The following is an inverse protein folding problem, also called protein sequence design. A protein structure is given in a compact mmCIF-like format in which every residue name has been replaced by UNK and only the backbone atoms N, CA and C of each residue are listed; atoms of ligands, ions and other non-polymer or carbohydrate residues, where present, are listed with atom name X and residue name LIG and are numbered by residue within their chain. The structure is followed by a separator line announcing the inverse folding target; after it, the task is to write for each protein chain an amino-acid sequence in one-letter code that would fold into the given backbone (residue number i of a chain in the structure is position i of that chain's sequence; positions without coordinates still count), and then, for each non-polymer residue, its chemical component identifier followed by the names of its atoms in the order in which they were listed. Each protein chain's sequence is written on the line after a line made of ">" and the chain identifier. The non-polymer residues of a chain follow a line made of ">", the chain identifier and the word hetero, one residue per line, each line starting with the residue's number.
data_IF_602250643495
#
_entry.id   IF_602250643495
#
_cell.length_a   1.000
_cell.length_b   1.000
_cell.length_c   1.000
_cell.angle_alpha   90.00
_cell.angle_beta   90.00
_cell.angle_gamma   90.00
#
_symmetry.space_group_name_H-M   'P 1'
#
loop_
_entity.id
_entity.type
_entity.pdbx_description
1 polymer ?
#
# COMPACT_ATOMS: atom_id res chain seq x y z
N UNK A 1 -34.32 -39.61 -39.81
CA UNK A 1 -34.59 -38.26 -39.30
C UNK A 1 -33.86 -37.71 -38.39
N UNK A 2 -32.98 -37.14 -38.73
CA UNK A 2 -32.25 -37.17 -37.86
C UNK A 2 -32.98 -35.77 -36.13
N UNK A 3 -32.91 -36.28 -35.30
CA UNK A 3 -33.85 -35.72 -34.27
C UNK A 3 -33.02 -34.25 -34.24
N UNK A 4 -34.13 -33.23 -34.01
CA UNK A 4 -33.76 -31.73 -34.03
C UNK A 4 -33.25 -31.75 -32.46
N UNK A 5 -32.18 -30.88 -32.50
CA UNK A 5 -32.08 -30.88 -30.72
C UNK A 5 -32.65 -29.64 -30.49
N UNK A 6 -32.30 -29.86 -29.10
CA UNK A 6 -34.11 -28.42 -28.43
C UNK A 6 -32.77 -27.48 -28.77
N UNK A 7 -33.82 -26.09 -28.38
CA UNK A 7 -33.28 -24.90 -28.71
C UNK A 7 -32.41 -24.40 -27.43
N UNK A 8 -31.25 -24.29 -27.78
CA UNK A 8 -29.84 -23.55 -26.79
C UNK A 8 -28.65 -24.85 -27.24
N UNK A 9 -28.60 -25.66 -27.98
CA UNK A 9 -27.42 -26.83 -27.38
C UNK A 9 -26.42 -26.53 -28.53
N UNK A 10 -26.77 -25.41 -29.40
CA UNK A 10 -25.55 -24.37 -29.81
C UNK A 10 -25.82 -25.15 -31.19
N UNK A 11 -25.15 -25.15 -32.04
CA UNK A 11 -24.86 -25.30 -33.77
C UNK A 11 -23.70 -26.02 -34.20
N UNK A 12 -23.64 -27.44 -34.42
CA UNK A 12 -22.69 -28.28 -34.45
C UNK A 12 -22.41 -28.81 -36.03
N UNK A 13 -21.30 -28.42 -36.96
CA UNK A 13 -20.98 -29.20 -38.03
C UNK A 13 -19.70 -29.19 -38.48
N UNK A 14 -19.42 -30.37 -39.01
CA UNK A 14 -18.32 -30.99 -39.69
C UNK A 14 -17.56 -30.18 -40.70
N UNK A 15 -16.11 -29.21 -40.21
CA UNK A 15 -15.59 -28.76 -41.60
C UNK A 15 -15.05 -29.55 -43.13
N UNK A 16 -14.85 -28.74 -43.50
CA UNK A 16 -13.95 -29.25 -44.61
C UNK A 16 -12.74 -29.89 -44.46
N UNK A 17 -12.16 -28.79 -43.58
CA UNK A 17 -10.62 -29.53 -42.87
C UNK A 17 -10.95 -30.76 -42.26
N UNK A 18 -12.05 -31.47 -41.74
CA UNK A 18 -12.37 -32.13 -40.70
C UNK A 18 -12.39 -32.32 -39.27
N UNK A 19 -12.07 -31.09 -38.75
CA UNK A 19 -12.49 -30.83 -37.67
C UNK A 19 -14.13 -30.64 -37.38
N UNK A 20 -15.01 -30.64 -35.95
CA UNK A 20 -15.81 -30.23 -35.74
C UNK A 20 -15.38 -28.93 -35.02
N UNK A 21 -16.88 -27.80 -35.73
CA UNK A 21 -17.02 -26.68 -35.34
C UNK A 21 -18.58 -26.33 -34.76
N UNK A 22 -18.84 -26.35 -33.41
CA UNK A 22 -19.73 -25.89 -32.40
C UNK A 22 -20.10 -24.14 -32.19
N UNK A 23 -20.85 -23.41 -32.74
CA UNK A 23 -21.11 -22.12 -31.64
C UNK A 23 -22.50 -22.08 -30.73
N UNK A 24 -22.46 -21.32 -29.81
CA UNK A 24 -23.59 -20.69 -28.99
C UNK A 24 -23.39 -19.47 -29.24
N UNK A 25 -25.05 -18.71 -29.13
CA UNK A 25 -25.32 -17.62 -28.37
C UNK A 25 -25.14 -16.85 -27.31
N UNK A 26 -24.01 -16.02 -27.35
CA UNK A 26 -23.84 -15.48 -25.78
C UNK A 26 -23.88 -14.33 -25.44
N UNK A 27 -24.37 -13.65 -26.64
CA UNK A 27 -25.08 -11.83 -26.48
C UNK A 27 -25.36 -11.76 -27.60
N UNK A 28 -26.03 -10.57 -27.57
CA UNK A 28 -26.35 -9.32 -29.18
C UNK A 28 -25.56 -8.06 -29.15
N UNK A 29 -25.50 -7.77 -30.50
CA UNK A 29 -25.05 -6.53 -30.35
C UNK A 29 -26.15 -5.27 -30.68
N UNK A 30 -25.73 -4.49 -30.30
CA UNK A 30 -26.38 -3.17 -30.92
C UNK A 30 -27.76 -3.11 -31.74
N UNK A 31 -27.51 -3.41 -32.55
CA UNK A 31 -28.52 -3.76 -33.83
C UNK A 31 -28.91 -5.02 -33.90
N UNK A 32 -29.25 -5.73 -32.76
CA UNK A 32 -29.76 -7.16 -32.67
C UNK A 32 -29.15 -8.40 -33.20
N UNK A 33 -28.15 -8.27 -33.67
CA UNK A 33 -27.23 -9.13 -34.08
C UNK A 33 -26.21 -10.10 -33.33
N UNK A 34 -26.65 -11.03 -33.18
CA UNK A 34 -26.56 -12.31 -32.32
C UNK A 34 -24.61 -12.40 -32.20
N UNK A 35 -23.91 -12.13 -30.99
CA UNK A 35 -22.77 -12.53 -30.89
C UNK A 35 -22.62 -14.28 -31.04
N UNK A 36 -21.87 -14.91 -31.20
CA UNK A 36 -21.46 -15.93 -31.10
C UNK A 36 -19.91 -16.48 -31.02
N UNK A 37 -20.15 -17.58 -29.85
CA UNK A 37 -18.96 -17.99 -28.97
C UNK A 37 -18.96 -19.19 -29.95
N UNK A 38 -17.44 -19.46 -30.65
CA UNK A 38 -16.95 -20.96 -30.95
C UNK A 38 -16.70 -21.78 -30.78
N UNK A 39 -16.75 -22.67 -30.49
CA UNK A 39 -15.91 -23.73 -30.43
C UNK A 39 -15.08 -25.25 -31.60
N UNK A 40 -13.94 -25.65 -31.10
CA UNK A 40 -13.54 -26.60 -32.11
C UNK A 40 -12.60 -27.74 -31.86
N UNK A 41 -13.34 -29.19 -32.23
CA UNK A 41 -12.62 -29.98 -31.67
C UNK A 41 -12.26 -30.91 -32.46
N UNK A 42 -11.34 -32.21 -32.58
CA UNK A 42 -11.35 -33.28 -33.51
C UNK A 42 -12.31 -34.37 -34.16
N UNK A 43 -12.88 -34.21 -32.61
CA UNK A 43 -14.16 -35.40 -32.68
C UNK A 43 -15.46 -35.13 -32.17
N UNK A 44 -16.60 -35.27 -32.44
CA UNK A 44 -17.88 -34.61 -31.93
C UNK A 44 -18.17 -35.36 -30.38
N UNK A 45 -17.43 -35.50 -30.07
CA UNK A 45 -17.87 -35.82 -28.28
C UNK A 45 -17.30 -35.13 -27.46
N UNK A 46 -15.97 -35.03 -28.33
CA UNK A 46 -15.06 -33.42 -27.61
C UNK A 46 -15.68 -32.18 -27.91
N UNK A 47 -16.12 -31.80 -29.05
CA UNK A 47 -16.85 -30.65 -29.06
C UNK A 47 -18.22 -30.44 -28.79
N UNK A 48 -18.76 -32.10 -28.33
CA UNK A 48 -20.02 -31.76 -27.43
C UNK A 48 -20.03 -31.53 -26.04
N UNK A 49 -18.85 -32.11 -25.61
CA UNK A 49 -18.03 -31.58 -24.22
C UNK A 49 -17.92 -29.93 -23.59
N UNK A 50 -17.23 -29.37 -24.85
CA UNK A 50 -16.91 -28.12 -25.19
C UNK A 50 -17.92 -27.05 -25.21
N UNK A 51 -18.79 -27.56 -25.64
CA UNK A 51 -20.44 -26.53 -26.10
C UNK A 51 -20.92 -27.00 -24.41
N UNK A 52 -20.86 -28.14 -23.86
CA UNK A 52 -21.73 -27.61 -22.70
C UNK A 52 -20.74 -27.33 -21.46
N UNK A 53 -19.60 -27.18 -21.40
CA UNK A 53 -18.85 -26.30 -20.89
C UNK A 53 -19.30 -24.24 -21.27
N UNK A 54 -19.16 -24.76 -22.42
CA UNK A 54 -19.61 -22.84 -22.73
C UNK A 54 -20.87 -23.04 -22.50
N UNK A 55 -21.94 -23.99 -22.62
CA UNK A 55 -23.28 -23.67 -22.03
C UNK A 55 -23.63 -23.23 -21.02
N UNK A 56 -22.92 -23.61 -19.90
CA UNK A 56 -22.84 -23.59 -18.39
C UNK A 56 -21.99 -22.12 -18.03
N UNK A 57 -21.10 -22.23 -18.68
CA UNK A 57 -20.10 -20.71 -18.33
C UNK A 57 -20.88 -19.31 -18.92
N UNK A 58 -21.54 -19.24 -19.95
CA UNK A 58 -22.23 -17.99 -20.53
C UNK A 58 -23.74 -18.37 -19.99
N UNK A 59 -24.18 -19.32 -19.34
CA UNK A 59 -25.93 -19.67 -18.82
C UNK A 59 -25.98 -17.80 -18.17
N UNK A 60 -26.80 -17.53 -18.60
CA UNK A 60 -27.85 -16.19 -17.68
C UNK A 60 -26.98 -14.78 -18.36
N UNK A 61 -25.48 -14.89 -18.94
CA UNK A 61 -24.95 -13.73 -19.30
C UNK A 61 -25.56 -13.05 -21.01
N UNK A 62 -25.44 -12.13 -21.30
CA UNK A 62 -25.50 -11.82 -22.08
C UNK A 62 -23.77 -10.13 -22.53
N UNK A 63 -23.35 -10.91 -23.20
CA UNK A 63 -22.02 -10.22 -23.63
C UNK A 63 -22.20 -9.01 -24.91
N UNK A 64 -21.62 -8.26 -24.41
CA UNK A 64 -21.43 -6.74 -25.38
C UNK A 64 -20.36 -7.08 -26.69
N UNK A 65 -20.48 -6.56 -27.54
CA UNK A 65 -18.94 -6.87 -28.73
C UNK A 65 -17.74 -5.86 -28.05
N UNK A 66 -18.04 -5.77 -27.11
CA UNK A 66 -16.65 -5.09 -26.30
C UNK A 66 -16.05 -6.48 -25.46
N UNK A 67 -16.65 -7.51 -25.68
CA UNK A 67 -16.48 -8.70 -25.03
C UNK A 67 -14.93 -9.62 -25.93
N UNK A 68 -15.24 -8.90 -27.53
CA UNK A 68 -14.02 -9.29 -27.92
C UNK A 68 -12.98 -8.60 -28.13
N UNK A 69 -12.68 -7.33 -27.20
CA UNK A 69 -11.06 -6.64 -27.42
C UNK A 69 -10.26 -7.75 -26.77
N UNK A 70 -8.90 -7.13 -26.44
CA UNK A 70 -7.92 -7.67 -26.07
C UNK A 70 -8.12 -7.34 -24.95
N UNK A 71 -7.14 -8.17 -23.69
CA UNK A 71 -6.97 -7.68 -22.28
C UNK A 71 -6.36 -6.10 -22.29
N UNK A 72 -5.63 -5.96 -23.04
CA UNK A 72 -4.46 -4.80 -23.34
C UNK A 72 -5.23 -3.74 -23.52
N UNK A 73 -6.08 -3.77 -24.51
CA UNK A 73 -7.18 -2.90 -24.65
C UNK A 73 -8.50 -2.52 -23.67
N UNK A 74 -8.82 -3.83 -23.27
CA UNK A 74 -9.88 -2.98 -21.82
C UNK A 74 -9.11 -2.73 -20.67
N UNK A 75 -8.23 -3.38 -20.20
CA UNK A 75 -6.86 -2.83 -18.85
C UNK A 75 -6.49 -1.34 -19.34
N UNK A 76 -6.30 -0.76 -20.87
CA UNK A 76 -6.08 0.83 -21.36
C UNK A 76 -7.48 1.59 -21.00
N UNK A 77 -8.40 1.35 -21.95
CA UNK A 77 -9.57 1.49 -21.12
C UNK A 77 -10.11 1.56 -19.99
N UNK A 78 -9.98 0.46 -19.18
CA UNK A 78 -10.12 0.84 -17.55
C UNK A 78 -9.73 1.78 -16.88
N UNK A 79 -8.01 2.26 -17.01
CA UNK A 79 -7.31 2.85 -16.66
C UNK A 79 -8.12 4.19 -17.28
N UNK A 80 -8.28 4.71 -18.04
CA UNK A 80 -8.94 5.58 -18.73
C UNK A 80 -10.52 5.83 -18.44
N UNK A 81 -11.14 5.34 -18.59
CA UNK A 81 -12.73 5.63 -18.17
C UNK A 81 -12.82 5.60 -16.71
N UNK A 82 -12.69 4.05 -16.02
CA UNK A 82 -12.80 3.99 -14.88
C UNK A 82 -12.36 4.52 -13.55
N UNK A 83 -10.65 4.78 -13.70
CA UNK A 83 -9.60 4.98 -12.78
C UNK A 83 -9.23 6.74 -12.61
N UNK A 84 -9.27 7.09 -13.56
CA UNK A 84 -8.66 8.41 -13.85
C UNK A 84 -9.21 9.43 -13.19
N UNK A 85 -10.21 9.90 -13.16
CA UNK A 85 -11.23 10.57 -12.10
C UNK A 85 -11.39 9.87 -10.97
N UNK A 86 -11.13 8.73 -10.92
CA UNK A 86 -11.58 8.06 -9.63
C UNK A 86 -10.46 8.48 -8.33
N UNK A 87 -9.63 8.13 -8.77
CA UNK A 87 -8.40 7.65 -7.68
C UNK A 87 -7.20 8.82 -8.24
N UNK A 88 -6.50 9.23 -7.44
CA UNK A 88 -5.91 10.21 -6.97
C UNK A 88 -4.30 9.78 -8.14
N UNK A 89 -3.56 10.55 -8.74
CA UNK A 89 -2.45 10.44 -9.55
C UNK A 89 -1.57 9.46 -9.35
N UNK A 90 -0.84 9.37 -8.27
CA UNK A 90 0.05 8.37 -7.71
C UNK A 90 -0.72 7.39 -7.90
N UNK A 91 -1.59 6.88 -7.19
CA UNK A 91 -2.42 5.89 -6.96
C UNK A 91 -2.53 5.32 -8.76
N UNK A 92 -3.04 5.88 -9.75
CA UNK A 92 -3.18 5.78 -11.11
C UNK A 92 -1.53 5.35 -11.88
N UNK A 93 -1.11 6.45 -11.63
CA UNK A 93 0.69 5.47 -12.03
C UNK A 93 0.70 4.50 -11.43
N UNK A 94 0.46 4.02 -10.13
CA UNK A 94 1.06 2.74 -9.50
C UNK A 94 0.23 1.78 -10.44
N UNK A 95 -0.97 1.55 -10.67
CA UNK A 95 -2.12 0.86 -11.33
C UNK A 95 -1.17 0.61 -12.52
N UNK A 96 -0.97 1.66 -13.75
CA UNK A 96 -0.27 1.54 -14.89
C UNK A 96 0.66 0.82 -15.09
N UNK A 97 1.67 1.05 -14.09
CA UNK A 97 2.92 0.70 -13.78
C UNK A 97 2.75 -1.44 -13.57
N UNK A 98 1.64 -1.30 -12.65
CA UNK A 98 1.15 -3.02 -12.12
C UNK A 98 0.74 -3.18 -13.68
N UNK A 99 -0.30 -2.86 -14.46
CA UNK A 99 -0.29 -3.30 -15.93
C UNK A 99 0.43 -3.88 -17.25
N UNK A 100 1.36 -2.21 -17.19
CA UNK A 100 2.41 -2.32 -18.44
C UNK A 100 3.39 -3.72 -17.89
N UNK A 101 4.49 -3.54 -16.91
CA UNK A 101 5.29 -4.03 -16.34
C UNK A 101 4.56 -5.73 -15.94
N UNK A 102 3.34 -6.33 -15.61
CA UNK A 102 3.29 -7.65 -15.17
C UNK A 102 2.27 -8.11 -16.13
N UNK A 103 1.02 -7.41 -16.14
CA UNK A 103 0.08 -8.34 -17.36
C UNK A 103 -0.34 -8.27 -18.49
N UNK A 104 0.25 -7.20 -19.00
CA UNK A 104 0.41 -6.65 -20.32
C UNK A 104 1.33 -7.55 -20.73
N UNK A 105 2.31 -7.56 -20.42
CA UNK A 105 3.53 -8.47 -21.28
C UNK A 105 3.19 -9.97 -21.23
N UNK A 106 1.67 -10.73 -20.51
CA UNK A 106 2.07 -12.10 -20.86
C UNK A 106 0.52 -12.75 -21.18
N UNK A 107 -0.24 -11.33 -20.58
CA UNK A 107 -1.99 -11.90 -21.02
C UNK A 107 -2.39 -10.52 -21.93
N UNK A 108 -1.77 -9.65 -21.96
CA UNK A 108 -2.23 -8.61 -23.05
C UNK A 108 -2.82 -8.91 -24.50
N UNK A 109 -2.28 -9.89 -25.42
CA UNK A 109 -2.54 -10.19 -26.98
C UNK A 109 -3.66 -11.27 -26.45
N UNK A 110 -4.64 -11.67 -25.42
CA UNK A 110 -5.37 -12.78 -25.18
C UNK A 110 -6.88 -12.30 -25.25
N UNK A 111 -7.95 -12.47 -26.06
CA UNK A 111 -9.08 -11.88 -25.51
C UNK A 111 -9.28 -11.88 -24.50
N UNK A 112 -10.19 -10.64 -23.85
CA UNK A 112 -10.51 -10.35 -22.36
C UNK A 112 -11.23 -11.63 -22.23
N UNK A 113 -12.50 -12.14 -22.64
CA UNK A 113 -13.45 -13.03 -22.50
C UNK A 113 -12.78 -14.57 -22.76
N UNK A 114 -11.57 -14.53 -23.13
CA UNK A 114 -10.70 -15.60 -22.83
C UNK A 114 -9.78 -16.27 -21.97
N UNK A 115 -9.67 -15.33 -21.32
CA UNK A 115 -9.01 -15.44 -20.33
C UNK A 115 -9.55 -16.42 -18.96
N UNK A 116 -8.77 -17.05 -18.12
CA UNK A 116 -9.25 -18.26 -17.27
C UNK A 116 -8.27 -17.88 -15.85
N UNK A 117 -8.91 -18.72 -14.84
CA UNK A 117 -7.92 -18.81 -13.84
C UNK A 117 -6.36 -19.71 -14.25
N UNK A 118 -6.42 -20.19 -14.84
CA UNK A 118 -5.20 -21.05 -15.49
C UNK A 118 -4.20 -20.01 -15.46
N UNK A 119 -4.59 -19.16 -16.48
CA UNK A 119 -4.10 -17.77 -17.47
C UNK A 119 -3.78 -17.28 -15.85
N UNK A 120 -4.28 -16.99 -15.12
CA UNK A 120 -3.77 -15.96 -13.87
C UNK A 120 -3.40 -16.89 -12.79
N UNK A 121 -3.55 -18.16 -12.84
CA UNK A 121 -2.30 -18.76 -11.91
C UNK A 121 -0.98 -19.03 -12.81
N UNK A 122 -1.13 -18.66 -13.92
CA UNK A 122 0.30 -19.09 -14.38
C UNK A 122 0.87 -17.77 -14.53
N UNK A 123 0.24 -17.04 -14.93
CA UNK A 123 0.96 -15.20 -14.73
C UNK A 123 1.50 -15.45 -12.45
N UNK A 124 0.99 -15.03 -12.00
CA UNK A 124 1.42 -15.22 -10.36
C UNK A 124 2.69 -16.40 -10.13
N UNK A 125 2.83 -17.30 -10.54
CA UNK A 125 3.99 -18.42 -10.59
C UNK A 125 5.00 -17.63 -11.40
N UNK A 126 4.64 -17.61 -12.59
CA UNK A 126 5.89 -16.53 -13.41
C UNK A 126 6.41 -15.23 -12.56
N UNK A 127 5.30 -14.50 -12.20
CA UNK A 127 6.30 -13.61 -11.69
C UNK A 127 6.51 -13.66 -10.35
N UNK A 128 6.61 -15.06 -9.59
CA UNK A 128 7.33 -15.27 -8.39
C UNK A 128 8.57 -15.64 -8.62
N UNK A 129 8.65 -16.12 -9.83
CA UNK A 129 9.76 -17.20 -10.04
C UNK A 129 10.90 -15.67 -10.60
N UNK A 130 10.58 -15.41 -11.68
CA UNK A 130 11.42 -14.03 -12.71
C UNK A 130 10.06 -13.07 -13.22
N UNK A 131 9.41 -12.41 -12.00
CA UNK A 131 8.70 -11.20 -12.44
C UNK A 131 9.33 -9.79 -12.24
N UNK A 132 10.63 -9.57 -11.79
CA UNK A 132 10.90 -8.24 -11.72
C UNK A 132 11.34 -8.02 -13.02
N UNK A 133 11.28 -6.33 -13.47
CA UNK A 133 11.72 -5.46 -14.78
C UNK A 133 13.29 -5.41 -14.93
N UNK A 134 13.73 -5.46 -13.37
CA UNK A 134 15.03 -5.18 -13.57
C UNK A 134 15.23 -6.34 -12.12
N UNK A 135 16.61 -6.61 -12.20
CA UNK A 135 17.14 -7.67 -11.46
C UNK A 135 17.33 -6.91 -10.39
N UNK A 136 17.05 -7.59 -8.64
CA UNK A 136 17.81 -6.80 -7.50
C UNK A 136 18.94 -7.49 -6.99
N UNK A 137 20.06 -6.74 -6.88
CA UNK A 137 21.33 -7.44 -6.33
C UNK A 137 21.07 -8.62 -4.97
N UNK A 138 19.73 -8.44 -4.15
CA UNK A 138 19.87 -9.31 -2.81
C UNK A 138 18.54 -9.81 -3.05
N UNK A 139 17.59 -9.65 -3.74
CA UNK A 139 16.49 -10.67 -4.20
C UNK A 139 16.11 -11.34 -5.68
N UNK A 140 17.53 -10.84 -6.55
CA UNK A 140 17.00 -11.48 -7.75
C UNK A 140 16.14 -11.04 -8.82
N UNK A 141 15.53 -12.14 -9.29
CA UNK A 141 14.40 -11.41 -10.40
C UNK A 141 13.07 -11.68 -10.04
N UNK A 142 13.35 -12.38 -8.87
CA UNK A 142 11.15 -12.71 -7.92
C UNK A 142 10.85 -11.59 -7.46
N UNK A 143 9.46 -12.01 -7.97
CA UNK A 143 8.68 -10.95 -7.49
C UNK A 143 8.36 -10.92 -5.70
N UNK A 144 7.69 -10.00 -4.98
CA UNK A 144 7.55 -10.42 -3.56
C UNK A 144 5.90 -10.61 -3.85
N UNK A 145 5.75 -11.52 -2.86
CA UNK A 145 4.22 -11.98 -2.62
C UNK A 145 3.27 -10.64 -2.16
N UNK A 146 3.50 -9.72 -1.47
CA UNK A 146 3.33 -8.01 -1.35
C UNK A 146 2.98 -7.46 -2.49
N UNK A 147 3.56 -7.87 -3.48
CA UNK A 147 3.54 -7.37 -4.67
C UNK A 147 2.48 -7.81 -5.63
N UNK A 148 2.68 -8.90 -5.67
CA UNK A 148 1.90 -10.54 -6.27
C UNK A 148 -0.19 -9.64 -5.71
N UNK A 149 0.16 -9.98 -4.52
CA UNK A 149 -1.03 -9.60 -4.29
C UNK A 149 -1.84 -7.93 -4.44
N UNK A 150 -1.08 -7.38 -4.51
CA UNK A 150 -1.42 -5.56 -4.91
C UNK A 150 -1.68 -6.02 -6.45
N UNK A 151 -1.14 -6.53 -7.26
CA UNK A 151 -1.09 -6.93 -8.65
C UNK A 151 -2.76 -7.51 -8.66
N UNK A 152 -2.89 -8.64 -7.95
CA UNK A 152 -4.25 -9.27 -7.96
C UNK A 152 -5.26 -8.58 -7.63
N UNK A 153 -5.28 -7.78 -6.57
CA UNK A 153 -6.27 -6.58 -6.19
C UNK A 153 -6.01 -5.74 -7.19
N UNK A 154 -5.42 -5.17 -7.67
CA UNK A 154 -5.65 -4.43 -9.18
C UNK A 154 -6.84 -5.27 -10.40
N UNK A 155 -5.45 -6.43 -10.36
CA UNK A 155 -6.44 -7.52 -11.78
C UNK A 155 -7.93 -7.36 -11.52
N UNK A 156 -7.83 -8.24 -10.18
CA UNK A 156 -9.28 -8.36 -9.65
C UNK A 156 -10.96 -7.18 -10.26
N UNK A 157 -9.98 -6.08 -9.52
CA UNK A 157 -11.11 -5.21 -9.71
C UNK A 157 -11.26 -4.88 -11.43
N UNK A 158 -10.08 -4.56 -11.97
CA UNK A 158 -10.56 -4.55 -13.63
C UNK A 158 -10.80 -5.62 -14.06
N UNK A 159 -11.15 -6.56 -13.59
CA UNK A 159 -12.04 -7.90 -14.19
C UNK A 159 -13.09 -7.83 -13.72
N UNK A 160 -13.47 -7.31 -12.22
CA UNK A 160 -15.01 -7.28 -11.52
C UNK A 160 -15.53 -6.47 -12.74
N UNK A 161 -15.04 -5.01 -12.97
CA UNK A 161 -15.58 -3.93 -13.89
C UNK A 161 -15.67 -4.43 -15.04
N UNK A 162 -15.08 -5.22 -15.46
CA UNK A 162 -15.27 -5.87 -16.77
C UNK A 162 -16.74 -6.82 -16.94
N UNK A 163 -16.84 -7.49 -15.58
CA UNK A 163 -18.29 -8.56 -15.40
C UNK A 163 -19.23 -7.26 -15.54
N UNK A 164 -19.35 -6.68 -14.27
CA UNK A 164 -20.35 -5.60 -14.54
C UNK A 164 -20.62 -4.84 -15.85
N UNK A 165 -19.51 -4.76 -16.54
CA UNK A 165 -19.82 -3.98 -18.39
C UNK A 165 -20.52 -4.82 -19.02
N UNK A 166 -20.93 -6.54 -18.66
CA UNK A 166 -21.10 -7.43 -19.55
C UNK A 166 -20.22 -7.59 -20.83
N UNK A 167 -18.84 -7.67 -20.50
CA UNK A 167 -17.20 -7.98 -21.49
C UNK A 167 -17.39 -8.97 -21.30
N UNK A 168 -17.09 -9.63 -19.79
CA UNK A 168 -16.98 -11.10 -19.47
C UNK A 168 -17.98 -12.09 -18.93
N UNK A 169 -18.23 -13.02 -18.80
CA UNK A 169 -19.31 -14.22 -18.20
C UNK A 169 -18.87 -14.31 -16.56
N UNK A 170 -17.44 -14.03 -16.29
CA UNK A 170 -16.62 -14.78 -15.42
C UNK A 170 -15.39 -14.02 -14.84
N UNK A 171 -15.53 -13.50 -13.65
CA UNK A 171 -14.04 -12.76 -13.14
C UNK A 171 -13.20 -13.89 -12.98
N UNK A 172 -12.07 -14.23 -13.76
CA UNK A 172 -11.26 -15.10 -13.74
C UNK A 172 -9.77 -15.27 -12.61
N UNK A 173 -10.09 -14.14 -12.14
CA UNK A 173 -9.44 -13.90 -10.62
C UNK A 173 -9.91 -14.42 -9.42
N UNK A 174 -10.96 -14.73 -9.59
CA UNK A 174 -11.45 -15.29 -7.93
C UNK A 174 -11.44 -16.88 -7.89
N UNK A 175 -11.23 -17.36 -8.94
CA UNK A 175 -10.43 -18.60 -8.95
C UNK A 175 -8.89 -18.93 -8.74
N UNK A 176 -8.25 -17.83 -8.61
CA UNK A 176 -6.72 -17.95 -8.35
C UNK A 176 -6.25 -17.77 -7.11
N UNK A 177 -5.51 -18.86 -6.49
CA UNK A 177 -4.71 -18.76 -5.22
C UNK A 177 -3.72 -17.70 -5.25
N UNK A 178 -3.50 -16.56 -4.62
CA UNK A 178 -2.54 -15.81 -4.22
C UNK A 178 -1.74 -16.20 -3.31
N UNK A 179 -0.30 -15.77 -3.07
CA UNK A 179 0.48 -16.61 -1.98
C UNK A 179 0.27 -15.76 -1.06
N UNK A 180 0.10 -16.18 0.30
CA UNK A 180 -0.09 -15.38 1.34
C UNK A 180 1.32 -14.72 2.14
N UNK A 181 0.98 -13.11 1.75
CA UNK A 181 1.82 -12.28 1.98
C UNK A 181 2.55 -12.44 3.69
N UNK A 182 3.66 -12.55 3.43
CA UNK A 182 4.50 -12.74 5.31
C UNK A 182 4.70 -11.24 5.27
N UNK A 183 4.88 -10.30 6.00
CA UNK A 183 5.49 -9.11 6.60
C UNK A 183 6.30 -9.11 7.65
N UNK A 184 7.79 -8.90 7.15
CA UNK A 184 8.93 -9.04 8.74
C UNK A 184 8.34 -7.38 9.33
N UNK A 185 8.49 -7.84 10.49
CA UNK A 185 8.56 -6.97 11.76
C UNK A 185 9.06 -5.87 11.16
N UNK A 186 8.48 -4.31 11.77
CA UNK A 186 9.25 -3.60 11.15
C UNK A 186 10.21 -3.42 12.22
N UNK A 187 11.26 -2.42 11.63
CA UNK A 187 12.68 -2.30 12.45
C UNK A 187 12.69 -1.06 13.38
N UNK A 188 12.93 -0.86 14.32
CA UNK A 188 12.73 0.60 15.06
C UNK A 188 14.17 0.13 15.48
N UNK A 189 14.82 1.77 15.19
CA UNK A 189 16.25 2.17 15.85
C UNK A 189 16.11 1.68 17.45
N UNK A 190 16.79 1.13 18.32
CA UNK A 190 17.00 1.03 19.75
C UNK A 190 17.80 2.23 19.80
N UNK A 191 17.46 2.29 21.76
CA UNK A 191 18.03 3.75 22.00
C UNK A 191 19.21 3.83 21.85
N UNK A 192 20.04 3.19 21.93
CA UNK A 192 22.03 2.97 21.37
C UNK A 192 21.76 3.65 19.96
N UNK A 193 21.03 2.80 19.02
CA UNK A 193 21.46 3.12 17.61
C UNK A 193 20.79 4.17 17.16
N UNK A 194 19.52 4.83 18.42
CA UNK A 194 19.21 6.26 18.20
C UNK A 194 20.29 7.42 18.41
N UNK A 195 21.09 6.94 19.71
CA UNK A 195 21.84 7.97 20.47
C UNK A 195 23.00 8.19 18.89
N UNK A 196 23.13 7.07 18.15
CA UNK A 196 24.64 7.25 17.50
C UNK A 196 24.23 7.66 16.16
N UNK A 197 22.83 7.71 15.79
CA UNK A 197 21.99 8.25 14.44
C UNK A 197 22.02 10.13 15.18
N UNK A 198 21.60 10.10 16.49
CA UNK A 198 21.28 11.89 16.34
C UNK A 198 23.00 12.34 16.83
N UNK A 199 23.96 11.54 17.05
CA UNK A 199 24.89 11.96 17.17
C UNK A 199 25.84 12.06 15.24
N UNK A 200 25.33 11.11 14.81
CA UNK A 200 25.91 11.61 13.37
C UNK A 200 25.57 12.62 12.53
N UNK A 201 24.12 12.91 12.80
CA UNK A 201 22.76 13.61 12.26
C UNK A 201 23.35 15.54 12.88
N UNK A 202 24.03 15.25 14.16
CA UNK A 202 24.33 16.42 14.58
C UNK A 202 25.61 17.12 14.31
N UNK A 203 26.23 16.29 13.67
CA UNK A 203 27.97 16.67 12.69
C UNK A 203 26.98 17.22 11.59
N UNK A 204 26.29 17.05 10.81
CA UNK A 204 25.59 17.41 9.85
C UNK A 204 25.14 18.93 9.61
N UNK A 205 25.61 20.17 9.41
CA UNK A 205 25.10 21.46 9.26
C UNK A 205 24.20 21.50 8.49
N UNK A 206 23.91 20.88 7.67
CA UNK A 206 22.81 20.93 6.85
C UNK A 206 21.62 20.23 7.30
N UNK A 207 21.72 19.01 7.19
CA UNK A 207 20.37 17.72 7.85
C UNK A 207 20.07 17.80 8.91
N UNK A 208 20.93 18.01 10.09
CA UNK A 208 21.15 18.08 11.40
C UNK A 208 19.63 18.76 12.05
N UNK A 209 19.11 19.55 11.50
CA UNK A 209 17.50 20.15 11.65
C UNK A 209 16.59 19.22 11.62
N UNK A 210 17.03 18.92 10.04
CA UNK A 210 15.68 18.21 9.65
C UNK A 210 15.52 16.73 10.59
N UNK A 211 16.22 16.08 10.65
CA UNK A 211 16.17 14.70 10.98
C UNK A 211 15.69 14.63 12.64
N UNK A 212 16.49 15.90 13.12
CA UNK A 212 15.87 16.14 14.27
C UNK A 212 14.71 16.31 15.17
N UNK A 213 14.05 17.42 13.48
CA UNK A 213 12.16 18.19 12.94
C UNK A 213 11.82 16.19 12.99
N UNK A 214 12.55 15.66 12.12
CA UNK A 214 11.49 14.41 12.19
C UNK A 214 11.41 13.06 13.06
N UNK A 215 12.42 13.24 13.84
CA UNK A 215 12.70 12.24 14.61
C UNK A 215 11.86 12.79 16.17
N UNK A 216 11.48 14.04 16.69
CA UNK A 216 10.86 14.74 17.47
C UNK A 216 9.09 15.03 17.37
N UNK A 217 8.34 14.79 15.79
CA UNK A 217 7.28 14.70 15.27
C UNK A 217 6.96 13.53 14.35
N UNK A 218 7.79 12.26 14.32
CA UNK A 218 7.10 11.69 13.46
C UNK A 218 6.77 11.93 12.18
N UNK A 219 6.67 12.93 11.48
CA UNK A 219 6.41 13.47 10.40
C UNK A 219 6.43 12.44 9.16
N UNK A 220 5.24 11.86 8.33
CA UNK A 220 5.65 11.52 6.87
C UNK A 220 6.76 12.54 6.09
N UNK A 221 7.57 11.63 5.58
CA UNK A 221 8.56 11.96 4.53
C UNK A 221 8.63 13.40 3.68
N UNK A 222 6.42 13.25 2.62
CA UNK A 222 6.57 14.16 2.21
C UNK A 222 6.05 15.51 3.13
N UNK A 223 5.47 15.45 4.03
CA UNK A 223 5.04 16.61 5.07
C UNK A 223 5.98 17.01 5.53
N UNK A 224 6.90 16.61 5.98
CA UNK A 224 8.25 17.26 6.67
C UNK A 224 8.95 17.98 5.24
N UNK A 225 8.90 17.27 3.95
CA UNK A 225 9.72 17.89 2.85
C UNK A 225 8.92 19.28 2.22
N UNK A 226 7.51 19.48 2.53
CA UNK A 226 6.26 20.06 2.42
C UNK A 226 5.96 21.25 2.93
N UNK A 227 6.90 21.42 4.20
CA UNK A 227 6.56 22.57 5.20
C UNK A 227 7.32 23.86 5.41
N UNK A 228 6.21 24.77 4.87
CA UNK A 228 6.43 25.89 4.78
C UNK A 228 6.37 27.26 6.20
N UNK A 229 7.58 27.81 6.21
CA UNK A 229 6.98 29.22 7.47
C UNK A 229 5.70 29.76 8.02
N UNK A 230 4.67 29.70 6.50
CA UNK A 230 3.60 30.24 7.26
C UNK A 230 2.80 28.77 8.08
N UNK A 231 3.08 27.47 8.37
CA UNK A 231 2.87 26.54 9.01
C UNK A 231 3.45 26.41 10.44
N UNK A 232 4.19 27.42 10.52
CA UNK A 232 4.96 27.41 12.46
C UNK A 232 4.27 28.90 12.83
N UNK A 233 3.44 28.55 13.65
CA UNK A 233 3.78 29.69 14.69
C UNK A 233 4.99 29.77 15.59
N UNK A 234 5.61 30.54 15.68
CA UNK A 234 7.02 30.23 16.24
C UNK A 234 6.17 30.99 17.65
N UNK A 235 5.48 31.72 17.90
CA UNK A 235 5.14 32.34 19.58
C UNK A 235 4.59 31.11 20.48
N UNK A 236 3.72 30.33 19.88
CA UNK A 236 3.04 28.88 20.82
C UNK A 236 3.77 27.90 20.05
N UNK A 237 4.64 27.93 19.68
CA UNK A 237 5.56 26.40 19.47
C UNK A 237 4.74 25.03 18.38
N UNK A 238 4.04 25.85 17.73
CA UNK A 238 2.98 25.05 17.48
C UNK A 238 3.00 24.64 15.38
N UNK A 239 2.97 23.41 14.89
CA UNK A 239 2.91 23.18 13.63
C UNK A 239 1.70 22.93 13.05
N UNK A 240 1.53 23.24 12.02
CA UNK A 240 0.37 23.12 11.33
C UNK A 240 0.69 22.29 9.89
N UNK A 241 0.47 20.49 9.51
CA UNK A 241 0.66 19.77 8.57
C UNK A 241 -0.37 19.97 7.84
N UNK A 242 -0.41 20.93 6.78
CA UNK A 242 -1.25 21.16 5.73
C UNK A 242 -1.44 20.53 4.62
N UNK A 243 0.03 20.13 3.90
CA UNK A 243 0.46 19.34 2.61
C UNK A 243 1.24 18.22 3.13
N UNK A 244 1.52 17.77 1.49
CA UNK A 244 2.21 16.83 1.14
C UNK A 244 3.18 16.89 -0.04
N UNK A 245 4.79 16.72 -0.27
CA UNK A 245 5.08 16.68 -0.88
C UNK A 245 5.52 15.50 -2.25
N UNK A 246 4.71 15.21 -3.15
CA UNK A 246 5.39 13.98 -3.64
C UNK A 246 6.68 13.98 -4.34
N UNK A 247 6.81 12.98 -5.17
CA UNK A 247 8.05 13.06 -5.74
C UNK A 247 8.19 13.44 -7.08
N UNK A 248 9.48 14.76 -7.23
CA UNK A 248 9.20 15.60 -7.86
C UNK A 248 9.44 15.18 -9.48
N UNK A 249 8.77 15.12 -10.41
CA UNK A 249 8.68 14.59 -11.71
C UNK A 249 9.37 16.19 -12.93
N UNK A 250 10.46 16.43 -13.45
CA UNK A 250 10.53 16.92 -14.39
C UNK A 250 10.34 18.77 -13.52
N UNK A 251 10.93 19.01 -12.99
CA UNK A 251 10.57 20.40 -12.54
C UNK A 251 9.37 20.87 -11.93
N UNK A 252 8.26 19.98 -11.85
CA UNK A 252 7.18 20.84 -11.13
C UNK A 252 7.25 20.01 -9.70
N UNK A 253 6.81 20.99 -8.95
CA UNK A 253 6.31 20.39 -7.75
C UNK A 253 4.80 20.20 -7.44
N UNK A 254 4.89 18.73 -6.87
CA UNK A 254 3.63 18.00 -7.08
C UNK A 254 3.16 18.36 -5.03
N UNK A 255 2.77 19.41 -4.58
CA UNK A 255 2.06 19.83 -3.93
C UNK A 255 0.61 19.28 -3.45
N UNK A 256 0.70 18.27 -2.92
CA UNK A 256 -0.71 17.58 -2.73
C UNK A 256 -1.52 17.81 -1.37
N UNK A 257 -2.73 18.15 -1.18
CA UNK A 257 -3.38 17.81 0.16
C UNK A 257 -2.96 17.01 0.86
N UNK A 258 -2.93 17.08 2.03
CA UNK A 258 -2.58 15.61 2.78
C UNK A 258 -3.47 14.51 2.25
N UNK A 259 -3.38 13.23 2.43
CA UNK A 259 -3.93 12.10 2.14
C UNK A 259 -5.41 11.54 2.47
N UNK A 260 -5.53 12.44 3.47
CA UNK A 260 -6.43 12.06 4.75
C UNK A 260 -7.16 13.42 5.21
N UNK A 261 -8.35 13.10 5.64
CA UNK A 261 -8.91 14.89 6.87
C UNK A 261 -8.11 14.53 7.68
N UNK A 262 -7.56 13.23 8.46
CA UNK A 262 -6.29 13.01 9.31
C UNK A 262 -5.14 13.62 9.12
N UNK A 263 -4.62 14.06 8.19
CA UNK A 263 -3.54 14.12 7.97
C UNK A 263 -3.20 15.66 7.98
N UNK A 264 -4.58 16.57 7.83
CA UNK A 264 -4.23 17.66 8.32
C UNK A 264 -4.59 18.17 9.60
N UNK A 265 -3.81 18.48 10.41
CA UNK A 265 -3.36 18.11 12.04
C UNK A 265 -2.69 19.37 12.65
N UNK A 266 -2.98 19.90 13.93
CA UNK A 266 -1.72 20.81 14.60
C UNK A 266 -1.20 19.72 15.76
N UNK A 267 0.27 19.98 15.74
CA UNK A 267 1.51 19.82 16.87
C UNK A 267 2.04 20.90 17.54
N UNK A 268 1.91 20.21 18.63
CA UNK A 268 2.46 21.09 19.36
C UNK A 268 3.59 20.58 19.50
N UNK A 269 4.68 21.15 19.38
CA UNK A 269 6.36 21.39 19.55
C UNK A 269 7.20 20.76 20.64
N UNK A 270 7.70 19.87 21.18
CA UNK A 270 8.80 19.87 22.13
C UNK A 270 9.56 21.12 21.65
N UNK A 271 10.07 22.18 23.07
CA UNK A 271 10.30 23.25 23.75
C UNK A 271 11.94 23.38 22.35
N UNK A 272 12.69 22.10 22.45
CA UNK A 272 14.12 21.92 21.89
C UNK A 272 13.85 22.38 19.88
N UNK A 273 12.48 21.44 19.54
CA UNK A 273 12.50 21.62 18.24
C UNK A 273 11.68 23.06 17.97
N UNK A 274 10.52 23.40 18.81
CA UNK A 274 10.90 25.08 18.55
C UNK A 274 11.79 25.96 18.39
N UNK A 275 12.56 25.88 19.33
CA UNK A 275 14.22 26.37 19.12
C UNK A 275 15.06 26.56 17.96
N UNK A 276 14.81 25.42 16.98
CA UNK A 276 15.73 25.23 16.23
C UNK A 276 14.64 25.56 15.14
N UNK A 277 13.63 25.33 14.90
CA UNK A 277 12.63 26.00 14.04
C UNK A 277 12.68 27.90 14.49
N UNK A 278 13.16 28.00 15.51
CA UNK A 278 12.69 30.02 15.70
C UNK A 278 14.14 30.51 14.79
N UNK A 279 15.37 29.61 15.30
CA UNK A 279 16.81 30.22 14.85
C UNK A 279 16.70 30.06 13.53
N UNK A 280 15.85 28.72 12.90
CA UNK A 280 16.30 28.30 11.50
C UNK A 280 15.39 29.33 10.77
N UNK A 281 13.97 30.11 11.40
CA UNK A 281 13.22 31.06 10.45
C UNK A 281 13.68 32.49 10.71
N UNK A 282 14.75 33.07 11.61
CA UNK A 282 15.34 34.02 11.41
C UNK A 282 16.36 34.37 10.47
N UNK A 283 16.92 32.97 9.85
CA UNK A 283 17.91 33.16 8.79
C UNK A 283 16.92 32.78 7.40
N UNK A 284 16.08 32.49 7.17
CA UNK A 284 14.91 32.15 6.07
C UNK A 284 15.00 33.07 5.09
N UNK A 285 15.47 32.63 4.30
CA UNK A 285 15.45 33.21 2.31
C UNK A 285 14.34 33.15 1.61
N UNK A 286 13.65 31.49 2.00
CA UNK A 286 12.77 31.17 1.17
C UNK A 286 11.60 31.00 1.95
N UNK A 287 10.31 30.62 1.42
CA UNK A 287 9.29 30.01 1.68
C UNK A 287 9.09 28.93 2.56
N UNK A 288 9.81 28.11 2.32
CA UNK A 288 9.93 26.86 2.75
C UNK A 288 10.99 26.10 4.37
N UNK A 289 10.52 25.73 5.55
CA UNK A 289 11.46 25.18 6.63
C UNK A 289 13.00 24.49 5.86
N UNK A 290 12.41 23.85 5.41
CA UNK A 290 13.63 22.84 4.64
C UNK A 290 13.75 22.99 2.86
N UNK A 291 14.65 24.21 2.55
CA UNK A 291 14.80 24.13 0.83
C UNK A 291 15.49 23.35 0.84
N UNK A 292 15.62 23.05 -1.03
CA UNK A 292 16.74 22.10 -1.36
C UNK A 292 18.00 23.28 -1.26
N UNK A 293 19.15 22.03 -0.99
CA UNK A 293 20.19 22.96 -0.22
C UNK A 293 20.86 23.67 -1.79
N UNK A 294 20.58 23.07 -3.07
CA UNK A 294 21.26 23.48 -4.31
C UNK A 294 20.21 24.75 -4.99
N UNK A 295 19.43 24.36 -4.81
CA UNK A 295 17.92 25.60 -5.28
C UNK A 295 16.98 25.52 -4.35
N UNK A 296 17.49 27.25 -3.29
CA UNK A 296 16.61 27.32 -2.09
C UNK A 296 15.34 28.09 -2.74
N UNK A 297 14.73 28.16 -3.87
CA UNK A 297 13.41 28.61 -4.23
C UNK A 297 12.77 27.17 -4.07
N UNK A 298 13.18 25.75 -4.43
CA UNK A 298 12.40 25.02 -3.98
C UNK A 298 12.47 24.26 -2.77
N UNK A 299 11.67 23.29 -2.58
CA UNK A 299 11.57 22.26 -1.30
C UNK A 299 12.75 21.44 -1.41
N UNK A 300 12.82 20.42 -0.37
CA UNK A 300 13.63 19.42 -0.20
C UNK A 300 12.90 18.22 -0.79
N UNK A 301 13.78 17.89 -1.77
CA UNK A 301 13.07 16.72 -2.33
C UNK A 301 13.20 15.74 -1.05
N UNK A 302 11.71 14.87 -1.19
CA UNK A 302 12.19 13.36 -0.62
C UNK A 302 12.66 12.52 -0.76
N UNK A 303 13.24 12.55 -2.26
CA UNK A 303 14.49 11.62 -2.66
C UNK A 303 15.85 11.71 -2.10
N UNK A 304 16.06 13.03 -2.03
CA UNK A 304 16.87 13.30 -1.83
C UNK A 304 17.53 13.50 -0.21
N UNK A 305 15.98 13.88 0.57
CA UNK A 305 16.41 13.15 2.27
C UNK A 305 16.43 11.17 2.31
N UNK A 306 15.51 10.81 1.84
CA UNK A 306 15.90 9.68 1.31
C UNK A 306 17.23 9.21 1.23
N UNK A 307 18.00 9.51 0.00
CA UNK A 307 19.36 9.38 0.12
C UNK A 307 20.55 9.34 0.52
N UNK A 308 20.36 11.04 1.55
CA UNK A 308 20.79 11.43 2.23
C UNK A 308 21.17 10.72 4.04
N UNK A 309 19.53 10.10 4.30
CA UNK A 309 19.43 9.30 5.39
C UNK A 309 20.05 8.21 5.12
N UNK A 310 20.76 6.95 3.71
CA UNK A 310 20.82 6.08 3.79
C UNK A 310 22.67 6.67 3.85
N UNK A 311 23.13 7.66 3.16
CA UNK A 311 24.60 7.74 3.55
C UNK A 311 24.76 8.03 5.15
N UNK A 312 23.78 8.59 5.82
CA UNK A 312 24.21 8.80 6.96
C UNK A 312 24.70 7.42 8.02
N UNK A 313 23.61 6.72 7.70
CA UNK A 313 22.91 5.10 8.41
C UNK A 313 24.28 4.42 7.75
N UNK A 314 25.25 4.70 6.50
CA UNK A 314 26.14 3.28 6.28
C UNK A 314 27.42 3.99 7.10
N UNK A 315 27.91 5.59 6.97
CA UNK A 315 28.69 6.14 7.61
C UNK A 315 28.79 6.15 8.87
N UNK A 316 27.67 6.36 10.25
CA UNK A 316 27.73 5.78 11.30
C UNK A 316 27.54 4.17 11.61
N UNK A 317 27.87 2.97 10.49
CA UNK A 317 27.78 1.69 10.99
C UNK A 317 26.12 1.27 11.53
N UNK A 318 24.99 2.12 10.94
CA UNK A 318 23.70 1.76 11.61
C UNK A 318 23.20 0.93 10.36
N UNK A 319 21.90 0.30 11.16
CA UNK A 319 21.24 -0.82 10.18
C UNK A 319 20.81 0.14 9.48
N UNK A 320 20.03 -0.82 7.89
CA UNK A 320 19.62 -0.25 6.79
C UNK A 320 17.78 -0.28 7.21
N UNK A 321 17.68 0.87 7.17
CA UNK A 321 16.12 0.72 7.47
C UNK A 321 15.34 2.21 6.51
N UNK A 322 14.06 2.06 6.24
CA UNK A 322 13.50 3.00 5.64
C UNK A 322 13.10 4.32 6.16
N UNK A 323 12.88 5.33 5.59
CA UNK A 323 12.63 6.62 5.75
C UNK A 323 11.68 6.76 6.97
N UNK A 324 10.55 6.01 6.64
CA UNK A 324 8.95 5.38 7.41
C UNK A 324 9.39 5.00 8.84
N UNK A 325 10.74 4.27 8.90
CA UNK A 325 11.12 3.83 10.27
C UNK A 325 11.48 4.50 11.30
N UNK A 326 11.89 5.85 10.33
CA UNK A 326 12.35 7.03 11.67
C UNK A 326 10.66 7.48 12.82
N UNK A 327 10.02 7.28 11.83
CA UNK A 327 8.24 8.00 11.95
C UNK A 327 7.85 6.53 12.92
N UNK A 328 7.92 5.44 12.87
CA UNK A 328 8.01 4.28 13.69
C UNK A 328 9.06 4.22 15.23
N UNK A 329 9.99 4.53 14.67
CA UNK A 329 11.45 4.80 15.72
C UNK A 329 10.51 5.78 16.84
N UNK A 330 9.84 6.94 16.24
CA UNK A 330 9.39 7.95 17.26
C UNK A 330 8.11 7.54 17.93
N UNK A 331 7.29 6.88 17.26
CA UNK A 331 6.07 6.34 17.71
C UNK A 331 6.27 5.50 18.74
N UNK A 332 7.23 4.06 18.48
CA UNK A 332 7.44 2.92 19.73
C UNK A 332 8.17 4.07 20.95
N UNK A 333 9.07 5.16 20.88
CA UNK A 333 9.98 5.64 21.90
C UNK A 333 8.73 6.55 22.67
N UNK A 334 7.80 7.27 21.83
CA UNK A 334 6.55 8.21 22.59
C UNK A 334 5.63 7.19 23.18
N UNK A 335 5.45 6.13 22.83
CA UNK A 335 4.31 4.97 23.51
C UNK A 335 5.15 4.67 24.28
N UNK A 336 6.58 4.31 24.86
CA UNK A 336 7.58 3.65 25.90
C UNK A 336 7.74 4.56 27.38
N UNK A 337 7.54 6.09 26.15
CA UNK A 337 7.41 7.12 27.16
C UNK A 337 6.11 7.71 27.50
N UNK A 338 4.73 6.50 27.61
CA UNK A 338 3.68 7.10 28.33
C UNK A 338 2.75 7.38 27.49
N UNK A 339 3.22 8.12 26.53
CA UNK A 339 2.34 8.85 25.43
C UNK A 339 1.19 8.08 25.07
N UNK A 340 -0.20 8.59 25.73
CA UNK A 340 -1.10 7.20 24.91
C UNK A 340 -1.46 7.65 23.78
N UNK A 341 -2.19 6.27 22.67
CA UNK A 341 -1.97 5.42 22.01
C UNK A 341 -3.34 6.49 21.09
N UNK A 342 -4.15 7.17 21.66
CA UNK A 342 -5.12 8.29 20.86
C UNK A 342 -4.60 9.76 20.69
N UNK A 343 -3.92 10.10 21.66
CA UNK A 343 -2.54 10.98 21.20
C UNK A 343 -1.78 10.99 20.45
N UNK A 344 -1.07 9.76 20.18
CA UNK A 344 -0.07 9.76 19.39
C UNK A 344 -0.31 9.63 18.33
N UNK A 345 -1.74 8.68 17.88
CA UNK A 345 -2.76 8.50 16.52
C UNK A 345 -3.03 10.49 15.98
N UNK A 346 -3.23 11.08 16.86
CA UNK A 346 -3.62 12.50 16.51
C UNK A 346 -2.41 13.32 16.18
N UNK A 347 -1.51 13.04 16.64
CA UNK A 347 0.33 13.48 16.67
C UNK A 347 0.62 12.89 15.36
N UNK A 348 0.30 11.73 14.83
CA UNK A 348 0.99 11.04 13.88
C UNK A 348 -0.10 11.12 12.73
N UNK A 349 -1.05 11.61 12.70
CA UNK A 349 -2.31 11.79 11.60
C UNK A 349 -3.09 10.30 10.98
N UNK A 350 -3.06 9.43 11.82
CA UNK A 350 -3.60 8.08 11.09
C UNK A 350 -4.99 8.60 11.55
N UNK A 351 -5.61 7.49 10.14
CA UNK A 351 -7.28 7.41 10.58
C UNK A 351 -8.25 6.81 11.63
N UNK A 352 -7.34 5.78 12.40
CA UNK A 352 -7.63 4.62 12.77
C UNK A 352 -6.66 4.70 13.57
N UNK A 353 -7.05 4.79 14.98
CA UNK A 353 -6.11 4.30 16.12
C UNK A 353 -5.98 3.39 16.34
N UNK A 354 -7.06 2.32 16.13
CA UNK A 354 -6.35 1.08 15.68
C UNK A 354 -4.67 0.47 15.05
N UNK A 355 -4.78 1.42 14.32
CA UNK A 355 -4.01 0.88 13.26
C UNK A 355 -2.59 0.80 14.06
N UNK A 356 -2.60 2.30 15.41
CA UNK A 356 -1.32 2.64 16.69
C UNK A 356 -1.35 2.09 17.02
N UNK A 357 -2.26 1.28 17.82
CA UNK A 357 -2.34 -0.02 18.95
C UNK A 357 -1.50 -1.49 18.33
N UNK A 358 -2.17 -1.72 16.66
CA UNK A 358 -1.87 -2.86 16.56
C UNK A 358 -0.34 -2.76 16.21
N UNK A 359 0.47 -1.41 15.75
CA UNK A 359 1.45 -1.56 15.04
C UNK A 359 2.71 -1.33 16.58
N UNK A 360 2.36 -0.48 17.55
CA UNK A 360 3.04 -0.11 18.77
C UNK A 360 2.46 -1.03 19.96
N UNK A 361 1.49 -1.35 20.16
CA UNK A 361 1.42 -1.83 21.64
C UNK A 361 2.02 -3.20 21.84
N UNK A 362 3.26 -3.76 21.66
CA UNK A 362 3.71 -5.06 21.92
C UNK A 362 4.09 -3.93 23.85
N UNK A 363 3.28 -4.74 24.41
CA UNK A 363 3.32 -4.50 26.21
C UNK A 363 4.83 -4.79 26.54
N UNK A 364 5.97 -3.81 27.20
CA UNK A 364 6.87 -4.56 27.31
C UNK A 364 6.52 -4.11 28.92
N UNK A 365 7.53 -5.18 29.80
CA UNK A 365 7.49 -5.35 31.16
C UNK A 365 7.49 -3.83 31.92
N UNK A 366 8.63 -2.95 31.03
CA UNK A 366 8.66 -1.93 31.90
C UNK A 366 6.95 -0.90 32.00
N UNK A 367 6.39 -0.79 30.58
CA UNK A 367 5.11 0.03 30.36
C UNK A 367 4.18 -1.17 31.21
N UNK A 368 4.18 -2.14 31.87
CA UNK A 368 3.36 -2.93 33.00
C UNK A 368 3.95 -2.21 34.52
N UNK A 369 4.84 -1.91 34.43
CA UNK A 369 5.35 -1.23 35.71
C UNK A 369 5.19 -0.33 36.16
N UNK A 370 5.18 0.71 35.07
CA UNK A 370 4.54 2.07 35.06
C UNK A 370 3.07 2.48 35.11
N UNK A 371 2.52 1.25 34.67
CA UNK A 371 1.27 1.31 34.75
C UNK A 371 0.47 0.88 35.78
N UNK A 372 1.33 0.16 36.57
CA UNK A 372 1.18 -0.90 37.92
C UNK A 372 1.56 0.75 39.10
N UNK A 373 2.55 1.70 38.54
CA UNK A 373 3.10 2.46 39.54
C UNK A 373 2.13 3.67 39.78
N UNK A 374 1.17 4.08 38.10
CA UNK A 374 0.08 4.88 38.55
C UNK A 374 -0.84 4.50 38.51
N UNK A 375 -1.61 2.89 38.39
CA UNK A 375 -2.50 2.93 39.31
C UNK A 375 -2.19 2.50 40.98
N UNK A 376 -1.40 2.30 41.45
CA UNK A 376 -0.76 2.18 42.82
C UNK A 376 -0.63 3.44 43.04
N UNK A 377 -0.38 5.12 42.66
CA UNK A 377 -0.49 5.98 43.39
C UNK A 377 -1.94 6.50 43.26
N UNK A 378 -2.79 6.16 42.02
CA UNK A 378 -4.07 6.80 42.32
C UNK A 378 -4.83 6.08 43.14
N UNK A 379 -4.76 5.32 43.39
CA UNK A 379 -5.41 4.01 44.51
C UNK A 379 -4.88 4.68 46.14
N UNK A 380 -3.85 4.71 45.98
CA UNK A 380 -2.88 5.97 47.22
C UNK A 380 -3.93 7.10 47.42
N UNK A 381 -4.54 7.89 46.77
CA UNK A 381 -5.34 9.17 46.56
C UNK A 381 -5.52 9.01 47.11
N UNK A 382 -7.00 7.64 46.86
CA UNK A 382 -8.08 7.93 47.08
C UNK A 382 -8.53 7.05 48.41
N UNK A 383 -7.68 6.42 49.29
CA UNK A 383 -7.95 5.76 49.92
C UNK A 383 -6.73 5.70 50.97
N UNK A 384 -5.87 6.74 50.82
CA UNK A 384 -5.29 7.11 52.15
C UNK A 384 -3.82 5.85 51.88
N UNK A 385 -2.64 6.68 52.44
CA UNK A 385 -1.07 6.06 52.66
C UNK A 385 -1.27 4.58 53.27
N UNK A 386 -2.08 4.22 53.44
CA UNK A 386 -2.12 2.40 54.08
C UNK A 386 -2.85 1.83 53.55
N UNK A 387 -2.32 1.00 52.04
CA UNK A 387 -1.69 0.34 51.44
C UNK A 387 -0.55 -0.84 51.67
N UNK A 388 -0.65 -1.15 52.99
CA UNK A 388 0.88 -2.17 53.28
C UNK A 388 0.97 -2.99 52.24
N UNK A 389 2.38 -2.84 51.60
CA UNK A 389 2.78 -4.02 50.84
C UNK A 389 2.37 -5.40 51.12
N UNK A 390 2.08 -5.87 50.26
CA UNK A 390 2.22 -7.56 50.08
C UNK A 390 3.43 -8.01 51.04
N UNK A 391 2.88 -8.13 52.17
CA UNK A 391 4.16 -9.01 53.00
C UNK A 391 4.03 -10.28 52.38
N UNK A 392 5.03 -10.71 51.42
CA UNK A 392 5.16 -11.82 51.18
C UNK A 392 5.04 -12.84 52.47
N UNK A 393 4.32 -14.02 52.71
CA UNK A 393 4.35 -15.00 53.48
C UNK A 393 4.77 -15.98 53.64
N UNK A 394 6.03 -15.54 54.18
CA UNK A 394 7.01 -16.54 54.33
C UNK A 394 6.21 -17.17 55.91
N UNK A 395 5.20 -18.13 55.66
CA UNK A 395 5.08 -19.36 56.43
C UNK A 395 3.74 -20.20 56.23
N UNK A 396 4.02 -20.62 55.29
CA UNK A 396 3.23 -22.11 55.05
C UNK A 396 4.35 -23.65 54.72
N UNK A 397 5.13 -23.41 55.60
CA UNK A 397 6.31 -24.53 55.47
C UNK A 397 6.28 -24.90 56.88
N UNK A 398 5.68 -25.37 57.59
CA UNK A 398 5.88 -26.19 58.61
C UNK A 398 4.51 -26.50 59.13
N UNK A 399 4.06 -27.93 58.73
CA UNK A 399 2.73 -28.91 59.85
C UNK A 399 1.91 -29.86 58.24
N UNK A 400 2.66 -30.79 57.94
CA UNK A 400 2.30 -32.23 57.94
C UNK A 400 3.10 -33.06 57.10
#
# INVERSE_FOLDING_TARGET
>A
MAKRRPAGDGMVRKREDGRWEGRIVVGHKKNGTPIFQHAYAHTQKELTEKLHQNIERYQDVELTEDSRMTLSEWLDRWLTDYKENTVRPGTLAGYRSCIENYIKPQLGGKQVSLVTSQDVQKLYRRLKENGRVREHPRFGSTLSDTTINRLHAIFHQAMEDALHAHIIAKNPTVGATVPKASHAPKRVLTDKELDTFLDAVREDKIWGDFFYVELTTGLRRGEICGLMWQDFDARNGVLQVRRTLHNRKLGVDMLGKTKTRSGERTIVLPRSTAEILRRRKENAITQWIFPDPVRPELPLSPNCAYTHMKAILHKAGLPDIRFHDLRHTFATHAIASGVDAKTLSGILGHTNASFTLDTYTHVTSDMQKTACGIVGGFMEDIFGKELKPWQENEKLETEL
#
